data_IF_892669204449
#
_entry.id   IF_892669204449
#
_cell.length_a   1.000
_cell.length_b   1.000
_cell.length_c   1.000
_cell.angle_alpha   90.00
_cell.angle_beta   90.00
_cell.angle_gamma   90.00
#
_symmetry.space_group_name_H-M   'P 1'
#
loop_
_entity.id
_entity.type
_entity.pdbx_description
1 polymer ?
#
# COMPACT_ATOMS: atom_id res chain seq x y z
N UNK A 1 -6.69 44.30 -4.46
CA UNK A 1 -6.62 42.67 -3.83
C UNK A 1 -7.52 41.75 -3.93
N UNK A 2 -8.13 40.67 -4.22
CA UNK A 2 -9.58 39.79 -4.51
C UNK A 2 -9.00 38.70 -3.08
N UNK A 3 -9.30 39.56 -1.63
CA UNK A 3 -9.61 38.90 -0.47
C UNK A 3 -9.81 37.81 -0.22
N UNK A 4 -11.12 37.28 -1.05
CA UNK A 4 -11.33 35.86 -1.39
C UNK A 4 -10.79 35.03 -2.33
N UNK A 5 -10.15 35.67 -3.40
CA UNK A 5 -9.32 34.47 -4.09
C UNK A 5 -8.39 34.06 -3.14
N UNK A 6 -7.56 34.96 -2.33
CA UNK A 6 -7.02 34.41 -1.66
C UNK A 6 -6.92 33.38 -0.26
N UNK A 7 -8.19 33.37 0.28
CA UNK A 7 -8.96 32.56 1.33
C UNK A 7 -9.00 31.31 0.66
N UNK A 8 -9.41 31.46 -0.31
CA UNK A 8 -10.06 29.98 -1.29
C UNK A 8 -8.84 29.24 -1.77
N UNK A 9 -7.72 30.09 -1.86
CA UNK A 9 -6.41 29.05 -2.20
C UNK A 9 -5.92 28.98 -0.94
N UNK A 10 -5.38 29.70 0.57
CA UNK A 10 -4.86 29.42 1.53
C UNK A 10 -5.78 28.10 2.10
N UNK A 11 -7.26 27.80 1.79
CA UNK A 11 -7.98 26.53 2.30
C UNK A 11 -7.90 25.58 1.29
N UNK A 12 -7.60 25.60 -0.11
CA UNK A 12 -7.40 24.55 -0.59
C UNK A 12 -5.79 24.10 -0.74
N UNK A 13 -4.90 24.78 -0.79
CA UNK A 13 -3.85 24.51 -0.30
C UNK A 13 -3.33 23.15 1.08
N UNK A 14 -4.19 23.84 2.22
CA UNK A 14 -4.39 23.32 3.46
C UNK A 14 -5.26 21.78 3.73
N UNK A 15 -5.97 21.82 2.67
CA UNK A 15 -6.80 20.62 2.56
C UNK A 15 -5.90 19.89 1.80
N UNK A 16 -5.07 20.07 0.62
CA UNK A 16 -4.26 19.36 -0.16
C UNK A 16 -3.23 18.78 0.20
N UNK A 17 -2.50 19.42 1.07
CA UNK A 17 -1.71 19.05 2.26
C UNK A 17 -1.58 18.49 3.05
N UNK A 18 -2.69 18.51 3.84
CA UNK A 18 -3.17 17.34 4.80
C UNK A 18 -3.46 15.57 3.93
N UNK A 19 -3.67 15.85 2.60
CA UNK A 19 -4.16 14.41 1.96
C UNK A 19 -2.77 14.07 1.82
N UNK A 20 -1.36 15.02 1.49
CA UNK A 20 0.19 14.56 0.92
C UNK A 20 1.02 14.51 2.52
N UNK A 21 0.74 15.47 3.45
CA UNK A 21 1.83 15.32 4.87
C UNK A 21 0.85 14.61 5.67
N UNK A 22 -0.29 14.52 6.22
CA UNK A 22 -0.60 14.65 7.81
C UNK A 22 -2.00 13.82 8.05
N UNK A 23 -2.83 12.88 6.51
CA UNK A 23 -3.47 11.92 6.83
C UNK A 23 -3.08 10.72 7.52
N UNK A 24 -3.89 10.01 8.00
CA UNK A 24 -3.28 8.15 8.09
C UNK A 24 -3.11 7.27 7.46
N UNK A 25 -3.71 7.71 5.74
CA UNK A 25 -3.05 7.42 4.40
C UNK A 25 -2.20 8.17 3.65
N UNK A 26 -1.21 8.97 4.17
CA UNK A 26 -0.06 9.56 3.61
C UNK A 26 0.87 8.49 2.93
N UNK A 27 1.54 9.02 1.99
CA UNK A 27 1.52 8.62 0.67
C UNK A 27 3.19 7.19 1.35
N UNK A 28 3.70 7.58 2.40
CA UNK A 28 4.95 7.18 2.94
C UNK A 28 4.10 5.82 3.86
N UNK A 29 2.84 6.00 4.69
CA UNK A 29 2.56 4.66 5.15
C UNK A 29 1.88 4.01 4.37
N UNK A 30 1.50 4.59 3.29
CA UNK A 30 1.32 3.55 2.15
C UNK A 30 2.44 2.80 1.34
N UNK A 31 3.30 3.23 1.18
CA UNK A 31 4.33 2.38 0.61
C UNK A 31 4.65 1.34 1.78
N UNK A 32 4.96 1.80 3.14
CA UNK A 32 5.23 0.88 4.16
C UNK A 32 4.59 -0.39 4.39
N UNK A 33 2.95 0.12 3.89
CA UNK A 33 2.22 -1.13 4.66
C UNK A 33 1.73 -1.99 3.02
N UNK A 34 1.88 -1.26 1.68
CA UNK A 34 2.17 -1.92 1.01
C UNK A 34 3.58 -2.64 0.73
N UNK A 35 4.65 -2.40 1.09
CA UNK A 35 5.68 -3.14 1.20
C UNK A 35 5.79 -4.26 2.04
N UNK A 36 4.82 -4.12 3.57
CA UNK A 36 4.51 -5.20 4.27
C UNK A 36 3.31 -6.09 3.92
N UNK A 37 3.08 -5.80 3.13
CA UNK A 37 1.93 -6.70 2.63
C UNK A 37 2.39 -7.51 1.14
N UNK A 38 3.76 -7.46 0.76
CA UNK A 38 4.70 -7.49 -0.34
C UNK A 38 5.46 -9.05 0.36
N UNK A 39 5.92 -8.27 1.87
CA UNK A 39 6.72 -9.78 2.45
C UNK A 39 5.74 -10.54 3.43
N UNK A 40 4.70 -10.34 3.85
CA UNK A 40 3.76 -11.11 4.24
C UNK A 40 3.19 -12.14 3.13
N UNK A 41 2.85 -11.40 1.66
CA UNK A 41 2.48 -12.26 0.82
C UNK A 41 3.81 -13.03 0.09
N UNK A 42 5.10 -12.77 0.23
CA UNK A 42 5.79 -13.66 -0.27
C UNK A 42 6.20 -14.51 1.09
N UNK A 43 6.15 -14.39 2.08
CA UNK A 43 6.14 -15.34 3.36
C UNK A 43 4.87 -16.49 3.21
N UNK A 44 3.47 -16.03 2.69
CA UNK A 44 2.22 -16.95 2.62
C UNK A 44 3.22 -17.96 1.11
N UNK A 45 3.50 -17.41 0.52
CA UNK A 45 3.80 -18.05 -0.90
C UNK A 45 4.60 -18.86 -0.62
N UNK A 46 5.96 -18.20 -0.22
CA UNK A 46 6.68 -19.73 0.15
C UNK A 46 6.34 -20.55 1.08
N UNK A 47 5.44 -20.56 2.10
CA UNK A 47 5.12 -21.58 2.82
C UNK A 47 4.45 -22.45 2.50
N UNK A 48 3.04 -22.21 1.59
CA UNK A 48 2.34 -22.54 0.87
C UNK A 48 2.81 -23.84 -0.25
N UNK A 49 4.02 -23.64 -1.07
CA UNK A 49 4.78 -24.37 -1.60
C UNK A 49 5.81 -25.12 -0.85
N UNK A 50 6.54 -24.80 0.29
CA UNK A 50 7.35 -25.48 1.15
C UNK A 50 6.22 -26.66 1.53
N UNK A 51 4.64 -26.40 1.99
CA UNK A 51 3.65 -27.27 2.53
C UNK A 51 2.89 -28.60 1.16
N UNK A 52 3.19 -28.32 0.19
CA UNK A 52 3.01 -28.43 -1.31
C UNK A 52 3.93 -29.39 -1.49
N UNK A 53 5.38 -29.65 -1.12
CA UNK A 53 6.33 -30.38 -1.49
C UNK A 53 6.70 -29.43 -2.52
N UNK A 54 7.36 -28.40 -3.33
CA UNK A 54 7.82 -27.81 -4.08
C UNK A 54 9.06 -27.79 -3.42
N UNK A 55 10.44 -28.58 -3.88
CA UNK A 55 11.68 -27.75 -3.62
C UNK A 55 11.79 -26.49 -3.61
N UNK A 56 13.13 -26.29 -2.69
CA UNK A 56 14.20 -25.29 -2.36
C UNK A 56 13.61 -24.68 -3.89
N UNK A 57 14.34 -24.95 -5.35
CA UNK A 57 14.37 -24.34 -6.73
C UNK A 57 12.87 -23.04 -6.57
N UNK A 58 11.85 -23.86 -6.69
CA UNK A 58 10.51 -22.79 -6.61
C UNK A 58 9.91 -22.06 -5.78
N UNK A 59 10.82 -22.21 -4.37
CA UNK A 59 10.29 -21.12 -3.46
C UNK A 59 10.24 -19.73 -3.75
N UNK A 60 11.11 -19.24 -4.39
CA UNK A 60 11.26 -17.78 -4.62
C UNK A 60 10.39 -17.72 -6.08
N UNK A 61 10.19 -18.64 -6.82
CA UNK A 61 8.86 -18.08 -7.66
C UNK A 61 7.65 -18.27 -7.18
N UNK A 62 7.17 -18.83 -5.84
CA UNK A 62 5.89 -18.96 -5.33
C UNK A 62 6.04 -17.44 -4.56
N UNK A 63 7.32 -17.24 -3.44
CA UNK A 63 7.41 -16.30 -2.67
C UNK A 63 6.69 -14.97 -3.81
N UNK A 64 7.55 -14.86 -5.45
CA UNK A 64 7.14 -13.63 -6.07
C UNK A 64 5.87 -13.81 -6.46
N UNK A 65 4.62 -14.53 -6.53
CA UNK A 65 3.77 -14.72 -6.79
C UNK A 65 2.97 -14.48 -5.68
N UNK A 66 3.16 -14.91 -4.64
CA UNK A 66 2.69 -14.43 -3.13
C UNK A 66 2.64 -12.88 -3.06
N UNK A 67 3.82 -12.74 -3.03
CA UNK A 67 4.17 -10.79 -2.48
C UNK A 67 3.09 -10.08 -3.67
N UNK A 68 2.89 -10.65 -5.35
CA UNK A 68 1.85 -9.88 -5.86
C UNK A 68 0.99 -10.13 -5.76
N UNK A 69 0.02 -11.34 -4.62
CA UNK A 69 -1.37 -10.84 -4.05
C UNK A 69 -1.73 -10.45 -3.07
N UNK A 70 -0.06 -10.30 -2.31
CA UNK A 70 -0.41 -9.21 -0.98
C UNK A 70 -0.44 -8.09 -1.47
N UNK A 71 0.36 -7.73 -2.60
CA UNK A 71 0.28 -6.39 -2.69
C UNK A 71 -1.18 -5.62 -3.34
N UNK A 72 -1.54 -6.65 -3.86
CA UNK A 72 -2.98 -6.73 -4.97
C UNK A 72 -4.04 -6.19 -3.60
N UNK A 73 -3.96 -7.41 -2.51
CA UNK A 73 -5.11 -7.58 -1.50
C UNK A 73 -4.74 -5.67 -0.95
N UNK A 74 -3.95 -5.32 -0.64
CA UNK A 74 -3.75 -4.20 -0.45
C UNK A 74 -4.08 -3.58 -0.50
N UNK A 75 -4.07 -2.86 -2.12
CA UNK A 75 -4.29 -1.86 -2.76
C UNK A 75 -6.11 -2.50 -3.22
N UNK A 76 -6.77 -3.33 -3.14
CA UNK A 76 -7.75 -3.44 -3.48
C UNK A 76 -8.36 -3.26 -1.83
N UNK A 77 -8.10 -3.75 -0.78
CA UNK A 77 -8.54 -3.22 0.57
C UNK A 77 -8.65 -1.83 0.70
N UNK A 78 -7.40 -1.23 0.59
CA UNK A 78 -7.09 0.43 0.81
C UNK A 78 -8.08 1.08 0.00
N UNK A 79 -8.56 0.75 -1.37
CA UNK A 79 -9.06 1.53 -2.14
C UNK A 79 -11.04 1.67 -2.09
N UNK A 80 -11.02 0.08 -1.20
CA UNK A 80 -12.07 0.17 -0.74
C UNK A 80 -12.84 0.56 0.32
N UNK A 81 -11.91 0.88 1.61
CA UNK A 81 -11.97 1.67 2.78
C UNK A 81 -11.52 2.90 2.55
N UNK A 82 -11.32 3.77 2.22
CA UNK A 82 -10.63 4.87 1.50
C UNK A 82 -9.40 5.06 2.27
N UNK A 83 -8.67 4.29 2.43
CA UNK A 83 -6.96 4.59 2.91
C UNK A 83 -7.72 4.33 4.88
N UNK A 84 -6.81 3.43 4.94
CA UNK A 84 -6.72 3.38 6.75
C UNK A 84 -6.47 4.67 7.30
#
# INVERSE_FOLDING_TARGET
>A
MNTTLMKQFEIIDADKLAHVEGGKNNWQTNVWEGGTAAVGGWTLGTTICAASGAGAPFMGACGYIGAKFGVSLWAGVTGATGGF
#
